data_IF_415900194909
#
_entry.id   IF_415900194909
#
_cell.length_a   1.000
_cell.length_b   1.000
_cell.length_c   1.000
_cell.angle_alpha   90.00
_cell.angle_beta   90.00
_cell.angle_gamma   90.00
#
_symmetry.space_group_name_H-M   'P 1'
#
loop_
_entity.id
_entity.type
_entity.pdbx_description
1 polymer ?
#
# COMPACT_ATOMS: atom_id res chain seq x y z
N UNK A 1 71.59 54.65 -51.62
CA UNK A 1 69.78 54.42 -52.48
C UNK A 1 69.47 53.10 -51.87
N UNK A 2 70.69 52.34 -51.41
CA UNK A 2 69.57 50.35 -51.04
C UNK A 2 69.06 50.72 -49.93
N UNK A 3 69.55 51.33 -48.78
CA UNK A 3 69.52 51.05 -47.41
C UNK A 3 67.41 51.51 -46.76
N UNK A 4 67.55 52.99 -47.50
CA UNK A 4 66.14 53.22 -47.38
C UNK A 4 64.76 51.86 -47.85
N UNK A 5 65.22 51.40 -48.94
CA UNK A 5 64.23 50.56 -49.24
C UNK A 5 64.04 48.94 -48.53
N UNK A 6 65.09 48.46 -48.02
CA UNK A 6 65.55 47.51 -47.07
C UNK A 6 64.63 48.08 -45.64
N UNK A 7 64.90 49.54 -45.50
CA UNK A 7 63.97 49.73 -44.05
C UNK A 7 62.54 49.65 -44.33
N UNK A 8 62.39 50.38 -45.16
CA UNK A 8 60.93 50.42 -45.47
C UNK A 8 60.01 49.00 -45.17
N UNK A 9 60.87 47.84 -46.61
CA UNK A 9 60.58 46.39 -46.38
C UNK A 9 60.86 45.84 -44.96
N UNK A 10 61.17 45.84 -44.30
CA UNK A 10 61.35 45.33 -42.26
C UNK A 10 60.44 46.15 -41.77
N UNK A 11 59.95 47.96 -41.83
CA UNK A 11 59.10 47.93 -41.26
C UNK A 11 57.60 47.70 -41.49
N UNK A 12 57.60 47.36 -42.77
CA UNK A 12 56.28 47.02 -43.46
C UNK A 12 55.98 45.42 -42.84
N UNK A 13 56.92 44.43 -42.74
CA UNK A 13 56.66 43.19 -42.43
C UNK A 13 56.39 43.22 -40.76
N UNK A 14 57.16 44.25 -40.09
CA UNK A 14 56.25 44.30 -38.45
C UNK A 14 55.36 44.66 -38.19
N UNK A 15 54.84 45.39 -39.08
CA UNK A 15 53.19 46.32 -39.18
C UNK A 15 52.32 45.04 -39.33
N UNK A 16 52.49 44.09 -40.55
CA UNK A 16 52.02 43.32 -40.84
C UNK A 16 51.88 42.05 -39.82
N UNK A 17 53.35 41.66 -39.10
CA UNK A 17 53.20 40.74 -38.10
C UNK A 17 52.26 41.32 -36.79
N UNK A 18 52.55 42.93 -36.40
CA UNK A 18 51.39 43.07 -35.47
C UNK A 18 49.96 43.20 -35.69
N UNK A 19 49.86 43.40 -37.29
CA UNK A 19 48.31 42.85 -37.30
C UNK A 19 47.99 41.46 -36.88
N UNK A 20 48.57 40.68 -38.06
CA UNK A 20 47.87 39.46 -37.46
C UNK A 20 48.06 38.78 -35.93
N UNK A 21 49.04 39.62 -34.98
CA UNK A 21 48.82 39.38 -33.54
C UNK A 21 47.88 39.71 -32.77
N UNK A 22 47.49 40.91 -33.41
CA UNK A 22 46.11 41.31 -32.96
C UNK A 22 45.25 40.89 -33.27
N UNK A 23 44.79 40.30 -34.87
CA UNK A 23 43.52 39.21 -35.08
C UNK A 23 43.28 37.99 -34.54
N UNK A 24 44.75 37.44 -34.29
CA UNK A 24 44.80 36.83 -33.70
C UNK A 24 44.35 36.15 -32.07
N UNK A 25 45.03 37.61 -31.42
CA UNK A 25 44.41 37.52 -30.06
C UNK A 25 42.94 37.99 -29.61
N UNK A 26 42.35 38.71 -31.09
CA UNK A 26 41.13 39.06 -30.91
C UNK A 26 39.87 37.61 -31.29
N UNK A 27 40.41 37.15 -32.20
CA UNK A 27 40.04 35.50 -32.56
C UNK A 27 40.16 34.99 -31.08
N UNK A 28 40.70 34.90 -30.54
CA UNK A 28 41.44 33.91 -28.99
C UNK A 28 40.28 34.24 -28.30
N UNK A 29 40.10 35.87 -28.13
CA UNK A 29 39.23 36.07 -26.96
C UNK A 29 37.93 35.95 -27.43
N UNK A 30 37.63 36.21 -28.69
CA UNK A 30 35.99 35.94 -28.75
C UNK A 30 35.61 34.29 -28.99
N UNK A 31 36.82 33.26 -29.15
CA UNK A 31 36.51 31.78 -29.00
C UNK A 31 36.08 31.78 -27.07
N UNK A 32 37.59 32.10 -26.60
CA UNK A 32 37.17 31.85 -25.39
C UNK A 32 35.67 32.67 -24.67
N UNK A 33 35.48 33.49 -25.11
CA UNK A 33 34.01 34.37 -24.52
C UNK A 33 32.84 33.02 -24.70
N UNK A 34 32.62 32.54 -25.87
CA UNK A 34 31.98 31.67 -26.88
C UNK A 34 31.67 30.50 -25.92
N UNK A 35 33.20 30.04 -25.43
CA UNK A 35 33.32 28.89 -24.69
C UNK A 35 32.67 29.12 -22.91
N UNK A 36 33.30 30.56 -22.86
CA UNK A 36 32.66 30.73 -21.12
C UNK A 36 30.89 30.42 -21.39
N UNK A 37 30.24 31.41 -22.07
CA UNK A 37 28.98 31.19 -21.96
C UNK A 37 28.55 30.05 -22.61
N UNK A 38 28.91 29.13 -23.07
CA UNK A 38 28.41 27.52 -23.59
C UNK A 38 28.64 26.91 -22.17
N UNK A 39 29.57 26.80 -21.14
CA UNK A 39 29.83 26.39 -19.95
C UNK A 39 28.89 27.10 -18.72
N UNK A 40 28.55 28.16 -18.65
CA UNK A 40 27.54 29.00 -18.05
C UNK A 40 26.19 28.56 -17.95
N UNK A 41 25.91 28.12 -19.70
CA UNK A 41 24.70 27.46 -19.92
C UNK A 41 24.51 26.24 -19.40
N UNK A 42 25.86 25.12 -19.86
CA UNK A 42 25.62 23.93 -19.26
C UNK A 42 25.53 23.89 -17.97
N UNK A 43 25.94 24.81 -17.07
CA UNK A 43 25.73 24.94 -15.49
C UNK A 43 24.59 25.61 -15.07
N UNK A 44 23.87 26.16 -15.68
CA UNK A 44 22.44 26.84 -15.43
C UNK A 44 21.66 25.67 -15.82
N UNK A 45 21.54 24.41 -16.78
CA UNK A 45 20.96 23.87 -16.97
C UNK A 45 21.04 22.37 -15.82
N UNK A 46 22.40 22.51 -15.89
CA UNK A 46 22.72 21.05 -14.61
C UNK A 46 22.31 21.49 -13.35
N UNK A 47 21.60 22.60 -12.97
CA UNK A 47 21.34 23.23 -11.94
C UNK A 47 19.72 23.16 -11.61
N UNK A 48 19.50 23.45 -12.93
CA UNK A 48 17.98 23.28 -12.95
C UNK A 48 17.41 21.83 -13.09
N UNK A 49 18.04 21.17 -13.34
CA UNK A 49 17.79 19.48 -13.86
C UNK A 49 18.10 18.92 -12.28
N UNK A 50 19.32 19.36 -11.61
CA UNK A 50 19.04 18.90 -10.21
C UNK A 50 17.91 19.43 -9.12
N UNK A 51 17.35 20.70 -9.30
CA UNK A 51 16.12 21.26 -8.77
C UNK A 51 15.18 20.24 -9.05
N UNK A 52 15.03 20.23 -10.24
CA UNK A 52 14.15 18.99 -10.45
C UNK A 52 14.30 17.60 -10.34
N UNK A 53 15.13 17.10 -9.95
CA UNK A 53 15.10 15.37 -9.43
C UNK A 53 14.82 15.74 -7.90
N UNK A 54 15.12 17.05 -7.20
CA UNK A 54 15.17 17.05 -6.06
C UNK A 54 13.81 17.56 -5.69
N UNK A 55 13.36 18.15 -6.09
CA UNK A 55 11.40 18.10 -6.31
C UNK A 55 10.94 17.17 -6.57
N UNK A 56 11.19 16.16 -7.27
CA UNK A 56 10.38 14.87 -7.86
C UNK A 56 10.81 14.06 -6.74
N UNK A 57 11.78 14.09 -6.23
CA UNK A 57 12.72 13.40 -4.86
C UNK A 57 11.61 13.09 -3.44
N UNK A 58 11.66 14.73 -3.56
CA UNK A 58 10.15 15.55 -1.77
C UNK A 58 9.31 14.69 -2.32
N UNK A 59 9.22 14.74 -3.63
CA UNK A 59 7.44 14.10 -3.43
C UNK A 59 7.13 12.71 -3.90
N UNK A 60 7.93 12.14 -4.29
CA UNK A 60 8.06 10.75 -3.84
C UNK A 60 8.28 9.96 -2.14
N UNK A 61 9.07 11.08 -1.57
CA UNK A 61 9.35 10.64 0.11
C UNK A 61 7.67 10.84 0.13
N UNK A 62 7.32 11.75 0.41
CA UNK A 62 6.03 12.46 1.32
C UNK A 62 4.94 11.30 0.31
N UNK A 63 4.73 10.81 -1.19
CA UNK A 63 3.54 10.05 -1.04
C UNK A 63 3.76 8.15 -0.74
N UNK A 64 5.09 8.35 -0.31
CA UNK A 64 5.41 7.06 -0.01
C UNK A 64 5.41 7.07 1.51
N UNK A 65 5.11 8.22 2.53
CA UNK A 65 5.05 8.42 3.62
C UNK A 65 3.71 8.14 3.90
N UNK A 66 2.50 9.25 2.79
CA UNK A 66 0.88 8.64 3.03
C UNK A 66 0.68 7.13 2.74
N UNK A 67 1.26 7.08 2.15
CA UNK A 67 0.80 5.56 1.26
C UNK A 67 1.37 3.80 2.36
N UNK A 68 2.47 4.63 3.02
CA UNK A 68 2.99 4.04 4.86
C UNK A 68 2.12 3.76 5.15
N UNK A 69 1.15 5.29 6.08
CA UNK A 69 0.06 5.81 7.23
C UNK A 69 -0.51 4.74 6.72
N UNK A 70 -1.04 4.81 5.18
CA UNK A 70 -2.44 3.98 4.92
C UNK A 70 -2.33 2.91 4.76
N UNK A 71 -0.95 2.10 4.60
CA UNK A 71 -0.58 0.60 5.00
C UNK A 71 -1.25 0.36 6.83
N UNK A 72 -0.59 1.28 7.07
CA UNK A 72 -0.78 0.84 8.68
C UNK A 72 -2.25 1.50 9.30
N UNK A 73 -2.89 1.96 8.93
CA UNK A 73 -3.94 2.43 9.35
C UNK A 73 -5.19 0.69 8.81
N UNK A 74 -4.65 0.34 7.63
CA UNK A 74 -5.47 -0.59 7.27
C UNK A 74 -5.10 -2.16 7.84
N UNK A 75 -3.96 -1.93 7.99
CA UNK A 75 -3.27 -3.17 9.07
C UNK A 75 -3.65 -3.39 10.54
N UNK A 76 -3.93 -1.78 11.13
CA UNK A 76 -4.52 -1.80 12.62
C UNK A 76 -6.20 -2.15 12.25
N UNK A 77 -7.39 -1.70 10.94
CA UNK A 77 -8.18 -2.17 11.18
C UNK A 77 -8.48 -3.87 10.75
N UNK A 78 -7.81 -4.39 9.81
CA UNK A 78 -7.43 -5.92 9.86
C UNK A 78 -7.21 -6.15 11.51
N UNK A 79 -6.40 -5.73 11.83
CA UNK A 79 -6.49 -6.62 13.50
C UNK A 79 -7.38 -6.81 14.66
N UNK A 80 -7.89 -5.04 14.61
CA UNK A 80 -9.57 -5.09 15.00
C UNK A 80 -10.55 -5.73 14.86
N UNK A 81 -11.04 -5.97 13.19
CA UNK A 81 -11.97 -6.61 12.69
C UNK A 81 -11.66 -8.48 12.93
N UNK A 82 -10.24 -8.69 12.86
CA UNK A 82 -9.74 -10.30 13.15
C UNK A 82 -10.53 -10.45 14.94
N UNK A 83 -9.67 -9.53 15.98
CA UNK A 83 -10.00 -9.53 17.09
C UNK A 83 -12.04 -9.82 17.43
N UNK A 84 -12.69 -8.78 16.72
CA UNK A 84 -13.81 -8.53 16.91
C UNK A 84 -14.81 -9.99 16.39
N UNK A 85 -13.93 -10.69 15.26
CA UNK A 85 -14.00 -11.88 14.82
C UNK A 85 -14.32 -12.77 16.08
N UNK A 86 -12.80 -13.06 16.31
CA UNK A 86 -12.92 -13.78 17.73
C UNK A 86 -13.82 -13.58 18.44
N UNK A 87 -13.92 -12.37 19.42
CA UNK A 87 -14.96 -12.58 20.49
C UNK A 87 -16.03 -13.08 19.85
N UNK A 88 -16.85 -12.62 18.66
CA UNK A 88 -18.36 -13.17 18.20
C UNK A 88 -18.25 -14.73 18.32
N UNK A 89 -16.93 -15.31 17.59
CA UNK A 89 -16.71 -17.30 17.79
C UNK A 89 -16.88 -17.38 19.36
N UNK A 90 -16.13 -16.83 19.74
CA UNK A 90 -16.30 -17.59 21.47
C UNK A 90 -17.93 -17.17 22.08
N UNK A 91 -18.24 -15.92 21.70
CA UNK A 91 -19.81 -15.73 22.09
C UNK A 91 -20.41 -17.15 21.34
N UNK A 92 -20.61 -16.96 20.56
CA UNK A 92 -20.87 -18.36 19.09
C UNK A 92 -21.40 -19.26 20.15
N UNK A 93 -19.55 -20.30 20.75
CA UNK A 93 -19.32 -20.54 21.59
C UNK A 93 -20.11 -21.17 22.82
N UNK A 94 -20.39 -20.17 23.64
CA UNK A 94 -20.81 -20.30 25.06
C UNK A 94 -22.25 -20.06 24.56
N UNK A 95 -22.86 -19.61 23.69
CA UNK A 95 -24.60 -19.70 23.57
C UNK A 95 -24.88 -21.09 22.43
N UNK A 96 -24.31 -22.04 22.26
CA UNK A 96 -23.94 -23.06 22.03
C UNK A 96 -24.00 -24.00 22.50
N UNK A 97 -23.07 -23.96 23.79
CA UNK A 97 -22.85 -24.75 24.52
C UNK A 97 -24.10 -24.80 25.83
N UNK A 98 -24.58 -23.23 25.99
CA UNK A 98 -25.69 -23.02 27.31
C UNK A 98 -27.38 -23.47 26.44
N UNK A 99 -27.24 -23.49 25.21
CA UNK A 99 -28.32 -23.86 24.39
C UNK A 99 -28.28 -25.59 24.63
N UNK A 100 -27.08 -26.03 24.76
CA UNK A 100 -27.12 -27.36 25.04
C UNK A 100 -27.53 -28.01 26.73
N UNK A 101 -26.74 -27.40 27.22
CA UNK A 101 -27.16 -27.57 28.65
C UNK A 101 -28.89 -27.20 28.81
N UNK A 102 -29.02 -26.38 28.70
CA UNK A 102 -30.57 -26.23 29.00
C UNK A 102 -31.68 -26.63 28.42
N UNK A 103 -31.23 -27.42 27.10
CA UNK A 103 -32.11 -28.57 26.39
C UNK A 103 -31.97 -30.09 27.02
N UNK A 104 -30.38 -30.28 27.56
CA UNK A 104 -30.07 -31.28 28.02
C UNK A 104 -30.88 -31.38 29.67
N UNK A 105 -31.45 -30.36 30.51
CA UNK A 105 -32.48 -30.45 31.62
C UNK A 105 -34.01 -30.00 31.26
N UNK A 106 -34.31 -30.43 30.32
CA UNK A 106 -35.60 -30.31 30.21
C UNK A 106 -35.81 -31.75 29.53
N UNK A 107 -36.95 -32.47 30.83
CA UNK A 107 -36.97 -34.18 30.92
C UNK A 107 -37.37 -34.38 29.14
N UNK A 108 -37.63 -33.93 28.34
CA UNK A 108 -38.32 -33.86 27.32
C UNK A 108 -37.60 -34.45 25.73
N UNK A 109 -36.30 -34.53 25.78
CA UNK A 109 -35.37 -34.89 25.18
C UNK A 109 -34.14 -35.23 25.14
N UNK A 110 -34.11 -36.76 25.70
CA UNK A 110 -32.93 -37.21 26.45
C UNK A 110 -32.37 -38.17 25.13
N UNK A 111 -33.29 -38.17 23.74
CA UNK A 111 -32.90 -38.85 22.81
C UNK A 111 -32.50 -37.89 21.74
N UNK A 112 -31.91 -36.80 22.12
CA UNK A 112 -31.39 -35.53 20.94
C UNK A 112 -30.15 -35.55 21.69
N UNK A 113 -29.94 -35.65 23.32
CA UNK A 113 -28.79 -35.48 23.98
C UNK A 113 -27.89 -36.59 23.10
N UNK A 114 -28.46 -37.72 23.41
CA UNK A 114 -27.85 -39.47 23.42
C UNK A 114 -27.35 -39.33 21.77
N UNK A 115 -28.24 -38.65 20.65
CA UNK A 115 -27.81 -38.05 19.17
C UNK A 115 -26.55 -36.96 19.32
N UNK A 116 -26.38 -36.12 20.09
CA UNK A 116 -25.05 -34.90 20.13
C UNK A 116 -24.26 -35.68 21.20
N UNK A 117 -23.71 -36.50 21.68
CA UNK A 117 -22.68 -37.07 22.10
C UNK A 117 -22.36 -38.33 21.15
N UNK A 118 -23.52 -39.14 20.93
CA UNK A 118 -22.66 -40.21 19.38
C UNK A 118 -22.15 -39.32 18.05
N UNK A 119 -22.86 -38.59 18.06
CA UNK A 119 -22.01 -37.72 16.55
C UNK A 119 -21.14 -37.06 16.53
N UNK A 120 -20.90 -36.24 17.85
CA UNK A 120 -19.26 -35.61 18.46
C UNK A 120 -19.83 -33.84 18.09
N UNK A 121 -19.52 -33.58 19.02
CA UNK A 121 -19.90 -31.88 19.03
C UNK A 121 -19.83 -31.06 17.77
N UNK A 122 -18.83 -31.47 17.05
CA UNK A 122 -17.98 -30.54 15.77
C UNK A 122 -19.05 -30.99 14.49
N UNK A 123 -19.70 -32.13 14.43
CA UNK A 123 -20.41 -32.31 13.26
C UNK A 123 -21.65 -32.34 13.32
N UNK A 124 -22.44 -32.24 14.70
CA UNK A 124 -23.56 -31.46 14.50
C UNK A 124 -23.31 -30.22 14.39
N UNK A 125 -22.92 -29.52 14.81
CA UNK A 125 -22.23 -27.83 14.79
C UNK A 125 -21.93 -27.45 13.46
N UNK A 126 -21.11 -28.50 12.47
CA UNK A 126 -21.08 -28.15 11.19
C UNK A 126 -22.59 -28.05 10.43
N UNK A 127 -23.08 -29.26 10.90
CA UNK A 127 -25.02 -29.28 10.19
C UNK A 127 -25.29 -28.00 10.60
N UNK A 128 -25.12 -27.43 11.76
CA UNK A 128 -26.31 -26.77 12.01
C UNK A 128 -25.75 -25.19 11.00
N UNK A 129 -24.75 -25.14 11.11
CA UNK A 129 -23.85 -24.30 10.02
C UNK A 129 -23.88 -24.07 8.68
N UNK A 130 -24.14 -25.33 8.11
CA UNK A 130 -24.14 -25.38 6.26
C UNK A 130 -25.95 -25.18 6.23
N UNK A 131 -26.59 -25.60 6.98
CA UNK A 131 -28.28 -25.27 6.64
C UNK A 131 -28.94 -23.90 6.76
N UNK A 132 -28.24 -23.18 7.69
CA UNK A 132 -28.99 -22.05 8.41
C UNK A 132 -28.39 -20.79 8.89
N UNK A 133 -27.56 -19.87 7.97
CA UNK A 133 -26.95 -18.82 8.36
C UNK A 133 -28.07 -17.44 9.83
N UNK A 134 -28.84 -18.04 9.87
CA UNK A 134 -30.05 -17.33 10.74
C UNK A 134 -30.88 -17.60 11.40
N UNK A 135 -30.72 -18.68 12.78
CA UNK A 135 -31.37 -19.61 13.27
C UNK A 135 -32.22 -19.05 13.87
N UNK A 136 -33.46 -18.46 13.74
CA UNK A 136 -34.34 -18.12 14.40
C UNK A 136 -35.16 -19.93 15.23
N UNK A 137 -34.37 -19.20 16.50
CA UNK A 137 -34.77 -20.48 17.44
C UNK A 137 -35.92 -21.22 17.54
N UNK A 138 -37.11 -20.03 16.95
CA UNK A 138 -38.65 -20.44 17.76
C UNK A 138 -39.09 -21.23 16.63
N UNK A 139 -38.40 -21.47 15.78
CA UNK A 139 -38.87 -22.58 14.53
C UNK A 139 -38.48 -24.12 14.60
N UNK A 140 -37.48 -24.39 15.36
CA UNK A 140 -36.42 -25.69 15.62
C UNK A 140 -37.21 -26.48 16.48
N UNK A 141 -38.03 -25.69 17.42
CA UNK A 141 -39.19 -26.38 18.71
C UNK A 141 -40.06 -26.52 17.73
N UNK A 142 -40.76 -25.73 16.83
CA UNK A 142 -42.04 -26.31 16.18
C UNK A 142 -41.78 -27.31 15.22
N UNK A 143 -41.10 -27.51 15.29
CA UNK A 143 -41.05 -28.66 13.60
C UNK A 143 -40.82 -30.24 14.43
N UNK A 144 -40.91 -30.47 15.70
CA UNK A 144 -40.73 -31.91 15.97
C UNK A 144 -41.11 -31.40 17.31
N UNK A 145 -42.65 -31.13 17.55
CA UNK A 145 -44.04 -31.03 18.45
C UNK A 145 -43.77 -32.29 19.37
N UNK A 146 -43.80 -31.98 20.53
CA UNK A 146 -43.87 -32.98 21.65
C UNK A 146 -44.57 -34.37 21.21
N UNK A 147 -44.11 -35.52 21.38
CA UNK A 147 -45.01 -36.21 21.35
C UNK A 147 -46.54 -36.30 21.47
N UNK A 148 -47.34 -36.34 21.22
CA UNK A 148 -49.17 -36.23 22.14
C UNK A 148 -48.57 -37.21 23.04
N UNK A 149 -49.22 -36.73 24.65
CA UNK A 149 -49.44 -37.05 25.26
C UNK A 149 -50.75 -38.06 25.66
N UNK A 150 -50.46 -39.49 25.12
CA UNK A 150 -51.63 -40.39 25.16
C UNK A 150 -52.09 -40.20 26.31
N UNK A 151 -53.57 -39.47 26.60
CA UNK A 151 -54.65 -39.51 27.21
C UNK A 151 -54.82 -40.81 28.11
N UNK A 152 -54.30 -40.66 29.18
CA UNK A 152 -55.32 -41.97 30.79
C UNK A 152 -56.27 -41.05 30.28
N UNK A 153 -56.87 -41.67 29.35
CA UNK A 153 -58.55 -42.09 29.83
C UNK A 153 -58.72 -43.36 30.83
N UNK A 154 -59.54 -42.87 31.64
CA UNK A 154 -59.87 -43.06 32.42
C UNK A 154 -59.55 -44.44 33.71
N UNK A 155 -59.42 -44.23 35.16
CA UNK A 155 -59.81 -45.12 36.30
C UNK A 155 -59.37 -44.48 37.58
#
# INVERSE_FOLDING_TARGET
MHTTYEQLQADLRESDSNVLQLDNANAAQKVAAVALEAANIENRNLQSESESRELEAQRLRKDLEVSEKGRKEAEAEVARLLGEKKEMEVKLESVEVDFIVNFHNTEAYTNFSDYFARVGHQEVLAVLRVEHPILDLGTLGARFPPPEAEGEEGS
#
